data_IF_912988077981
#
_entry.id   IF_912988077981
#
_cell.length_a   1.000
_cell.length_b   1.000
_cell.length_c   1.000
_cell.angle_alpha   90.00
_cell.angle_beta   90.00
_cell.angle_gamma   90.00
#
_symmetry.space_group_name_H-M   'P 1'
#
loop_
_entity.id
_entity.type
_entity.pdbx_description
1 polymer ?
#
# COMPACT_ATOMS: atom_id res chain seq x y z
N UNK A 1 21.70 -23.53 -4.69
CA UNK A 1 20.31 -22.90 -5.86
C UNK A 1 19.15 -23.09 -4.32
N UNK A 2 19.44 -22.01 -3.58
CA UNK A 2 18.18 -21.89 -2.77
C UNK A 2 17.20 -20.81 -2.88
N UNK A 3 15.72 -21.26 -2.66
CA UNK A 3 15.18 -21.75 -2.12
C UNK A 3 13.49 -21.53 -2.52
N UNK A 4 13.20 -23.20 -2.91
CA UNK A 4 11.46 -23.18 -3.03
C UNK A 4 10.39 -22.87 -1.94
N UNK A 5 10.40 -21.77 -1.83
CA UNK A 5 9.40 -21.14 -0.87
C UNK A 5 8.01 -21.67 -1.55
N UNK A 6 7.84 -22.88 -0.62
CA UNK A 6 5.87 -23.64 -1.75
C UNK A 6 4.93 -21.84 -1.11
N UNK A 7 4.91 -21.29 -1.58
CA UNK A 7 3.64 -20.17 -1.90
C UNK A 7 2.26 -21.12 -1.74
N UNK A 8 1.52 -20.91 -1.12
CA UNK A 8 0.28 -21.76 -0.62
C UNK A 8 -0.52 -21.20 -1.71
N UNK A 9 -1.01 -21.19 -2.76
CA UNK A 9 -2.22 -21.02 -4.03
C UNK A 9 -3.33 -20.34 -3.06
N UNK A 10 -3.46 -19.50 -3.63
CA UNK A 10 -5.05 -18.51 -3.10
C UNK A 10 -4.36 -16.86 -2.05
N UNK A 11 -3.32 -16.69 -1.46
CA UNK A 11 -3.17 -14.92 -0.95
C UNK A 11 -2.16 -14.71 -1.97
N UNK A 12 -2.36 -13.53 -2.30
CA UNK A 12 -1.59 -12.76 -2.89
C UNK A 12 -0.46 -12.16 -2.29
N UNK A 13 0.80 -12.55 -2.07
CA UNK A 13 2.13 -12.49 -1.58
C UNK A 13 2.13 -11.08 -0.73
N UNK A 14 2.59 -11.16 0.69
CA UNK A 14 2.30 -10.04 1.46
C UNK A 14 3.11 -9.23 1.06
N UNK A 15 2.64 -7.64 1.20
CA UNK A 15 3.84 -6.74 0.96
C UNK A 15 4.93 -6.70 1.60
N UNK A 16 5.98 -6.32 0.67
CA UNK A 16 7.41 -6.46 1.48
C UNK A 16 7.53 -5.68 2.20
N UNK A 17 8.60 -6.05 3.22
CA UNK A 17 9.16 -5.24 4.36
C UNK A 17 9.19 -3.56 4.52
N UNK A 18 9.81 -3.37 3.03
CA UNK A 18 10.15 -1.77 2.60
C UNK A 18 8.71 -1.32 2.05
N UNK A 19 7.73 -1.74 1.40
CA UNK A 19 6.35 -1.21 1.81
C UNK A 19 5.51 -1.37 2.42
N UNK A 20 5.78 -2.15 3.41
CA UNK A 20 4.66 -2.24 4.59
C UNK A 20 5.45 -1.05 5.53
N UNK A 21 6.54 -0.67 6.05
CA UNK A 21 7.26 0.16 7.04
C UNK A 21 6.88 1.84 6.02
N UNK A 22 6.66 1.78 4.96
CA UNK A 22 6.26 2.90 4.05
C UNK A 22 4.38 3.71 4.54
N UNK A 23 3.92 2.48 4.01
CA UNK A 23 2.40 2.21 4.28
C UNK A 23 2.41 2.69 5.69
N UNK A 24 2.92 2.28 6.88
CA UNK A 24 2.54 2.30 8.22
C UNK A 24 3.09 4.14 8.95
N UNK A 25 4.01 4.35 8.21
CA UNK A 25 4.82 6.21 8.24
C UNK A 25 3.36 6.77 7.48
N UNK A 26 2.95 6.18 6.29
CA UNK A 26 2.10 7.43 5.75
C UNK A 26 0.67 7.30 6.57
N UNK A 27 0.06 6.04 6.60
CA UNK A 27 -0.80 6.18 7.74
C UNK A 27 -1.14 5.89 8.87
N UNK A 28 0.30 6.52 9.86
CA UNK A 28 -0.26 6.56 11.29
C UNK A 28 -0.44 8.08 11.59
N UNK A 29 0.62 8.97 10.36
CA UNK A 29 0.60 10.28 10.83
C UNK A 29 -0.59 10.86 10.69
N UNK A 30 -1.50 10.45 9.72
CA UNK A 30 -2.46 10.95 8.54
C UNK A 30 -4.11 11.35 9.73
N UNK A 31 -4.84 12.41 9.09
CA UNK A 31 -5.89 12.52 9.42
C UNK A 31 -7.12 12.20 7.82
N UNK A 32 -6.21 12.72 6.93
CA UNK A 32 -6.64 12.74 6.33
C UNK A 32 -6.65 11.59 5.14
N UNK A 33 -7.96 11.20 3.96
CA UNK A 33 -7.49 10.12 3.38
C UNK A 33 -6.72 10.00 1.73
N UNK A 34 -6.42 9.12 1.73
CA UNK A 34 -5.66 8.77 0.72
C UNK A 34 -6.59 8.17 -0.50
N UNK A 35 -6.41 8.61 -1.80
CA UNK A 35 -7.52 8.38 -2.60
C UNK A 35 -6.43 7.64 -3.46
N UNK A 36 -6.53 5.89 -3.89
CA UNK A 36 -5.90 4.74 -4.67
C UNK A 36 -7.22 4.32 -5.48
N UNK A 37 -7.10 4.37 -6.99
CA UNK A 37 -7.80 3.60 -7.91
C UNK A 37 -9.14 4.06 -7.48
N UNK A 38 -9.38 5.50 -7.02
CA UNK A 38 -10.93 5.93 -6.76
C UNK A 38 -11.21 5.88 -5.42
N UNK A 39 -10.95 5.28 -4.54
CA UNK A 39 -11.33 4.81 -3.25
C UNK A 39 -10.45 5.43 -1.84
N UNK A 40 -10.85 5.82 -1.21
CA UNK A 40 -10.61 6.34 -0.48
C UNK A 40 -9.89 5.81 1.02
N UNK A 41 -8.80 5.45 1.40
CA UNK A 41 -8.42 4.83 2.78
C UNK A 41 -7.72 5.60 3.67
N UNK A 42 -7.91 5.91 4.78
CA UNK A 42 -7.30 6.23 5.64
C UNK A 42 -6.41 5.44 6.18
N UNK A 43 -6.49 4.49 6.67
CA UNK A 43 -5.74 3.44 7.55
C UNK A 43 -4.94 2.43 6.85
N UNK A 44 -4.04 2.17 7.11
CA UNK A 44 -2.58 1.65 6.80
C UNK A 44 -3.35 -0.24 6.61
N UNK A 45 -4.72 -0.77 7.52
CA UNK A 45 -5.09 -2.06 7.13
C UNK A 45 -5.88 -1.98 6.12
N UNK A 46 -6.75 -0.83 5.92
CA UNK A 46 -7.29 -0.80 4.44
C UNK A 46 -6.79 -0.73 3.21
N UNK A 47 -5.84 0.12 3.11
CA UNK A 47 -4.98 0.32 1.94
C UNK A 47 -3.91 -0.96 2.08
N UNK A 48 -3.53 -1.81 3.00
CA UNK A 48 -2.75 -3.52 2.50
C UNK A 48 -3.79 -4.46 2.21
N UNK A 49 -4.70 -4.26 2.61
CA UNK A 49 -5.74 -5.54 2.78
C UNK A 49 -6.27 -4.66 1.00
N UNK A 50 -6.70 -3.81 0.74
CA UNK A 50 -6.56 -3.60 -0.70
C UNK A 50 -5.59 -3.91 -1.87
N UNK A 51 -4.26 -3.62 -1.35
CA UNK A 51 -3.21 -3.90 -2.30
C UNK A 51 -3.15 -5.21 -2.36
N UNK A 52 -3.92 -6.25 -1.55
CA UNK A 52 -3.75 -8.17 -1.19
C UNK A 52 -4.57 -8.05 -2.24
N UNK A 53 -5.35 -7.44 -2.30
CA UNK A 53 -6.68 -7.72 -3.37
C UNK A 53 -6.04 -7.93 -4.96
N UNK A 54 -5.22 -6.93 -5.03
CA UNK A 54 -4.78 -6.60 -6.43
C UNK A 54 -3.35 -7.51 -6.98
N UNK A 55 -4.03 -7.95 -8.05
CA UNK A 55 -2.36 -8.36 -8.98
C UNK A 55 -1.72 -7.65 -9.33
N UNK A 56 0.07 -7.96 -10.00
CA UNK A 56 0.64 -7.64 -10.98
C UNK A 56 1.05 -5.96 -10.77
N UNK A 57 0.40 -5.13 -12.07
CA UNK A 57 0.50 -4.36 -12.15
C UNK A 57 -0.43 -3.21 -11.21
N UNK A 58 -1.91 -4.02 -11.26
CA UNK A 58 -2.85 -2.93 -11.35
C UNK A 58 -2.14 -3.02 -9.39
N UNK A 59 -1.76 -3.65 -8.84
CA UNK A 59 -1.14 -3.44 -6.72
C UNK A 59 0.36 -2.03 -7.23
N UNK A 60 1.05 -2.59 -8.20
CA UNK A 60 1.98 -1.24 -8.06
C UNK A 60 1.85 0.01 -8.55
N UNK A 61 0.69 0.23 -9.44
CA UNK A 61 -0.12 1.27 -9.33
C UNK A 61 -1.19 2.00 -8.44
N UNK A 62 -1.61 1.23 -7.46
CA UNK A 62 -2.90 1.95 -6.24
C UNK A 62 -1.45 2.02 -5.46
N UNK A 63 -0.10 1.11 -5.35
CA UNK A 63 0.62 1.43 -4.26
C UNK A 63 1.71 2.80 -4.55
N UNK A 64 1.78 3.19 -5.69
CA UNK A 64 2.50 4.22 -6.82
C UNK A 64 1.19 5.61 -6.47
N UNK A 65 0.04 5.01 -6.33
CA UNK A 65 -0.95 6.60 -6.23
C UNK A 65 -0.97 7.00 -4.50
N UNK A 66 -1.02 5.95 -4.00
CA UNK A 66 -0.97 5.98 -2.17
C UNK A 66 0.52 6.65 -2.02
N UNK A 67 1.24 6.62 -2.46
CA UNK A 67 2.88 7.01 -2.51
C UNK A 67 2.83 8.69 -2.85
N UNK A 68 2.00 8.89 -3.68
CA UNK A 68 2.13 9.86 -4.35
C UNK A 68 1.09 10.91 -3.58
N UNK A 69 -0.21 10.62 -2.92
CA UNK A 69 -0.86 11.35 -2.47
C UNK A 69 -0.61 11.45 -1.05
N UNK A 70 0.24 10.83 -0.42
CA UNK A 70 1.15 10.64 0.51
C UNK A 70 1.89 12.00 0.97
N UNK A 71 2.64 11.94 -0.46
CA UNK A 71 3.39 13.13 -0.51
C UNK A 71 3.10 14.73 -0.72
N UNK A 72 1.85 14.76 -0.87
CA UNK A 72 0.87 15.57 -1.89
C UNK A 72 0.56 16.43 -0.96
N UNK A 73 -0.37 15.60 0.53
CA UNK A 73 -0.31 16.34 1.57
C UNK A 73 1.01 16.84 2.78
N UNK A 74 1.55 16.28 2.72
CA UNK A 74 2.92 16.52 3.40
C UNK A 74 3.26 18.17 3.27
N UNK A 75 2.91 18.63 1.90
CA UNK A 75 2.99 19.94 1.49
C UNK A 75 2.15 21.31 1.89
N UNK A 76 0.89 20.30 2.52
CA UNK A 76 -0.20 21.22 2.84
C UNK A 76 -0.10 22.43 4.03
N UNK A 77 1.14 21.58 4.97
CA UNK A 77 1.53 22.29 5.94
C UNK A 77 2.51 22.84 6.05
N UNK A 78 3.32 23.50 5.30
CA UNK A 78 4.30 24.47 5.59
C UNK A 78 4.02 25.89 5.27
#
# INVERSE_FOLDING_TARGET
>A
METTDAQPAGENPPLSRPQRRLLKRIYNSRTEPILADGLPFLTYKEASGYLLTLEGEAREAAYAEMKAGAARSDETEG
#
